data_IF_915060024819
#
_entry.id   IF_915060024819
#
_cell.length_a   1.000
_cell.length_b   1.000
_cell.length_c   1.000
_cell.angle_alpha   90.00
_cell.angle_beta   90.00
_cell.angle_gamma   90.00
#
_symmetry.space_group_name_H-M   'P 1'
#
loop_
_entity.id
_entity.type
_entity.pdbx_description
1 polymer ?
#
# COMPACT_ATOMS: atom_id res chain seq x y z
N UNK A 1 -60.85 3.42 -56.07
CA UNK A 1 -60.08 2.33 -55.88
C UNK A 1 -60.00 2.28 -54.03
N UNK A 2 -60.63 1.96 -53.30
CA UNK A 2 -60.09 2.04 -51.71
C UNK A 2 -59.01 1.87 -51.31
N UNK A 3 -58.19 2.63 -51.04
CA UNK A 3 -56.57 2.66 -50.23
C UNK A 3 -56.86 2.02 -48.98
N UNK A 4 -58.06 2.14 -48.21
CA UNK A 4 -58.12 1.79 -46.51
C UNK A 4 -57.46 0.57 -46.34
N UNK A 5 -57.61 -0.28 -47.20
CA UNK A 5 -57.42 -1.70 -46.59
C UNK A 5 -56.03 -1.63 -46.40
N UNK A 6 -54.80 -1.65 -47.72
CA UNK A 6 -53.54 -1.25 -47.12
C UNK A 6 -52.41 -0.70 -46.43
N UNK A 7 -53.33 0.94 -46.22
CA UNK A 7 -53.13 1.80 -45.14
C UNK A 7 -52.40 1.01 -43.91
N UNK A 8 -53.94 0.40 -43.04
CA UNK A 8 -54.46 -0.24 -42.27
C UNK A 8 -53.03 -1.68 -41.78
N UNK A 9 -53.01 -1.90 -42.90
CA UNK A 9 -52.15 -3.36 -42.66
C UNK A 9 -50.50 -2.86 -42.49
N UNK A 10 -50.01 -1.32 -42.97
CA UNK A 10 -48.84 -1.02 -42.62
C UNK A 10 -48.54 -0.59 -41.56
N UNK A 11 -49.59 0.26 -40.96
CA UNK A 11 -49.89 0.52 -39.59
C UNK A 11 -49.75 -0.21 -38.40
N UNK A 12 -50.20 -1.53 -38.86
CA UNK A 12 -50.06 -2.35 -37.65
C UNK A 12 -48.35 -3.29 -37.66
N UNK A 13 -48.39 -2.99 -39.36
CA UNK A 13 -46.91 -3.83 -38.94
C UNK A 13 -45.94 -2.70 -38.00
N UNK A 14 -45.65 -1.51 -38.66
CA UNK A 14 -45.07 -0.64 -37.95
C UNK A 14 -45.46 -0.32 -36.21
N UNK A 15 -46.65 -0.29 -35.75
CA UNK A 15 -46.65 -0.71 -34.42
C UNK A 15 -46.31 -1.99 -33.97
N UNK A 16 -46.75 -2.96 -33.89
CA UNK A 16 -46.24 -4.24 -33.90
C UNK A 16 -44.58 -4.14 -33.69
N UNK A 17 -43.67 -3.88 -34.74
CA UNK A 17 -42.30 -3.46 -35.02
C UNK A 17 -41.84 -2.86 -33.92
N UNK A 18 -42.54 -1.53 -33.80
CA UNK A 18 -42.22 -0.62 -32.72
C UNK A 18 -42.52 -0.88 -31.29
N UNK A 19 -43.37 -1.63 -30.95
CA UNK A 19 -43.73 -2.42 -29.98
C UNK A 19 -42.57 -3.81 -29.34
N UNK A 20 -42.57 -4.20 -30.44
CA UNK A 20 -41.41 -5.42 -30.57
C UNK A 20 -39.96 -4.78 -29.91
N UNK A 21 -39.51 -3.55 -30.66
CA UNK A 21 -38.48 -2.71 -30.73
C UNK A 21 -38.18 -2.48 -28.67
N UNK A 22 -39.49 -1.72 -28.65
CA UNK A 22 -39.58 -1.06 -26.98
C UNK A 22 -39.65 -2.21 -25.90
N UNK A 23 -40.44 -3.18 -26.19
CA UNK A 23 -40.41 -4.43 -25.83
C UNK A 23 -38.92 -5.30 -25.15
N UNK A 24 -38.36 -4.97 -26.28
CA UNK A 24 -36.85 -5.95 -26.37
C UNK A 24 -35.57 -4.79 -25.60
N UNK A 25 -36.04 -3.06 -25.63
CA UNK A 25 -35.41 -2.56 -24.71
C UNK A 25 -36.23 -2.82 -23.06
N UNK A 26 -36.90 -2.66 -23.12
CA UNK A 26 -37.22 -3.18 -21.45
C UNK A 26 -37.31 -4.18 -21.13
N UNK A 27 -37.34 -5.12 -21.43
CA UNK A 27 -37.66 -6.82 -20.87
C UNK A 27 -36.15 -7.35 -21.35
N UNK A 28 -34.96 -6.57 -21.61
CA UNK A 28 -33.78 -7.02 -21.69
C UNK A 28 -33.70 -8.35 -22.37
N UNK A 29 -33.91 -8.26 -23.99
CA UNK A 29 -33.70 -9.31 -24.60
C UNK A 29 -31.87 -9.63 -25.43
N UNK A 30 -32.03 -10.85 -25.33
CA UNK A 30 -30.14 -11.20 -25.50
C UNK A 30 -29.96 -10.68 -27.11
N UNK A 31 -29.91 -9.73 -27.44
CA UNK A 31 -29.34 -9.39 -28.29
C UNK A 31 -28.09 -9.00 -28.21
N UNK A 32 -26.88 -9.46 -27.79
CA UNK A 32 -25.49 -9.00 -26.76
C UNK A 32 -24.60 -9.11 -27.95
N UNK A 33 -24.82 -8.29 -29.09
CA UNK A 33 -23.84 -8.01 -30.07
C UNK A 33 -23.35 -6.49 -30.85
N UNK A 34 -24.05 -5.38 -30.55
CA UNK A 34 -23.84 -4.28 -30.22
C UNK A 34 -23.55 -3.48 -29.05
N UNK A 35 -24.15 -3.51 -27.79
CA UNK A 35 -24.03 -2.59 -26.95
C UNK A 35 -22.71 -3.34 -26.01
N UNK A 36 -22.59 -4.69 -25.97
CA UNK A 36 -21.91 -5.15 -25.20
C UNK A 36 -20.32 -4.71 -25.99
N UNK A 37 -19.88 -4.88 -27.30
CA UNK A 37 -18.84 -4.10 -27.93
C UNK A 37 -18.50 -2.58 -28.13
N UNK A 38 -20.04 -1.74 -27.70
CA UNK A 38 -19.26 -0.13 -27.22
C UNK A 38 -19.09 -0.08 -25.89
N UNK A 39 -19.61 -0.60 -24.80
CA UNK A 39 -18.71 -1.09 -23.84
C UNK A 39 -17.78 -1.27 -23.78
N UNK A 40 -17.08 -2.18 -24.56
CA UNK A 40 -15.75 -3.26 -24.21
C UNK A 40 -14.91 -1.98 -24.92
N UNK A 41 -15.01 -1.18 -26.11
CA UNK A 41 -14.21 -0.33 -26.27
C UNK A 41 -14.14 1.20 -25.42
N UNK A 42 -15.10 1.49 -24.60
CA UNK A 42 -15.17 2.86 -23.48
C UNK A 42 -14.98 2.30 -21.90
N UNK A 43 -14.38 1.02 -22.06
CA UNK A 43 -14.23 0.48 -20.83
C UNK A 43 -12.64 1.00 -20.16
N UNK A 44 -11.92 1.97 -19.77
CA UNK A 44 -11.09 2.19 -19.07
C UNK A 44 -10.14 0.63 -19.30
N UNK A 45 -8.91 0.35 -19.28
CA UNK A 45 -8.39 -0.46 -19.15
C UNK A 45 -7.93 -0.46 -17.68
N UNK A 46 -8.66 -0.94 -16.50
CA UNK A 46 -8.14 -1.22 -14.97
C UNK A 46 -6.97 -0.84 -15.16
N UNK A 47 -6.56 -0.33 -14.80
CA UNK A 47 -4.76 -0.28 -13.90
C UNK A 47 -4.62 -1.36 -13.90
N UNK A 48 -3.40 -2.56 -14.25
CA UNK A 48 -2.79 -3.53 -14.00
C UNK A 48 -2.12 -3.09 -12.61
N UNK A 49 -2.23 -3.02 -11.74
CA UNK A 49 -1.70 -3.12 -10.29
C UNK A 49 -0.45 -4.29 -10.44
N UNK A 50 0.76 -3.75 -9.99
CA UNK A 50 1.80 -4.78 -10.22
C UNK A 50 1.88 -4.86 -8.38
N UNK A 51 3.00 -5.78 -8.10
CA UNK A 51 3.20 -6.63 -6.65
C UNK A 51 2.79 -5.45 -5.92
N UNK A 52 2.22 -5.56 -4.65
CA UNK A 52 2.03 -4.71 -3.51
C UNK A 52 1.00 -3.34 -4.20
N UNK A 53 0.82 -3.42 -5.24
CA UNK A 53 -0.14 -2.29 -5.98
C UNK A 53 0.55 -1.12 -6.46
N UNK A 54 1.86 -1.52 -7.26
CA UNK A 54 2.99 -0.54 -7.98
C UNK A 54 2.21 -0.28 -9.42
N UNK A 55 2.19 1.27 -9.82
CA UNK A 55 1.78 1.63 -10.57
C UNK A 55 3.04 1.12 -12.08
N UNK A 56 4.03 0.69 -11.11
CA UNK A 56 4.55 0.00 -12.79
C UNK A 56 5.50 -1.55 -11.85
N UNK A 57 6.15 -2.29 -12.62
CA UNK A 57 6.95 -2.86 -12.11
C UNK A 57 7.98 -2.67 -11.99
N UNK A 58 8.78 -3.18 -10.71
CA UNK A 58 9.90 -3.33 -10.85
C UNK A 58 11.07 -3.18 -11.89
N UNK A 59 11.99 -3.30 -11.80
CA UNK A 59 13.46 -3.84 -12.61
C UNK A 59 13.69 -4.91 -12.20
N UNK A 60 14.65 -5.80 -13.10
CA UNK A 60 15.19 -7.03 -12.60
C UNK A 60 15.74 -7.13 -11.15
N UNK A 61 16.17 -8.28 -10.16
CA UNK A 61 16.74 -8.46 -9.10
C UNK A 61 16.58 -7.25 -8.43
N UNK A 62 15.41 -6.78 -8.11
CA UNK A 62 14.69 -5.94 -7.17
C UNK A 62 13.35 -6.34 -6.49
N UNK A 63 13.53 -5.99 -5.35
CA UNK A 63 12.22 -6.67 -4.35
C UNK A 63 11.07 -5.46 -4.64
N UNK A 64 9.99 -5.65 -5.03
CA UNK A 64 8.95 -4.43 -4.53
C UNK A 64 8.33 -4.57 -3.40
N UNK A 65 7.95 -3.52 -2.97
CA UNK A 65 7.60 -2.80 -1.05
C UNK A 65 7.05 -1.87 -1.02
N UNK A 66 5.30 -1.71 -0.29
CA UNK A 66 4.93 -0.93 0.02
C UNK A 66 4.25 -0.53 1.08
N UNK A 67 5.11 0.59 2.18
CA UNK A 67 4.46 0.71 3.31
C UNK A 67 4.05 1.96 3.61
N UNK A 68 2.85 1.78 4.57
CA UNK A 68 1.79 2.51 4.74
C UNK A 68 1.80 2.70 6.31
N UNK A 69 1.73 4.00 7.03
CA UNK A 69 1.77 4.32 8.61
C UNK A 69 0.63 4.11 8.79
N UNK A 70 0.24 3.91 10.18
CA UNK A 70 -1.12 4.09 10.68
C UNK A 70 -1.45 5.76 10.40
N UNK A 71 -3.08 5.41 10.66
CA UNK A 71 -3.68 6.77 10.54
C UNK A 71 -4.36 7.32 11.74
N UNK A 72 -3.58 8.02 12.46
CA UNK A 72 -3.44 8.31 14.28
C UNK A 72 -3.43 7.10 15.08
N UNK A 73 -4.48 6.59 15.65
CA UNK A 73 -4.74 5.61 16.57
C UNK A 73 -5.83 4.45 16.32
N UNK A 74 -6.39 4.91 14.84
CA UNK A 74 -7.62 4.10 14.74
C UNK A 74 -7.28 3.56 13.48
N UNK A 75 -6.48 3.08 12.83
CA UNK A 75 -5.70 2.64 11.37
C UNK A 75 -4.39 2.36 11.19
N UNK A 76 -4.36 1.04 11.71
CA UNK A 76 -3.09 0.56 11.85
C UNK A 76 -2.06 0.83 10.08
N UNK A 77 -0.72 0.30 10.51
CA UNK A 77 -0.22 0.65 9.68
C UNK A 77 -0.44 -0.56 8.58
N UNK A 78 0.36 -0.34 7.58
CA UNK A 78 0.52 -1.96 6.20
C UNK A 78 2.01 -2.00 5.93
N UNK A 79 2.58 -3.25 5.62
CA UNK A 79 3.90 -3.23 5.14
C UNK A 79 3.38 -4.50 3.98
N UNK A 80 3.85 -4.55 3.01
CA UNK A 80 3.44 -4.99 1.42
C UNK A 80 5.31 -5.54 1.36
N UNK A 81 5.59 -6.49 1.04
CA UNK A 81 6.72 -7.26 0.10
C UNK A 81 6.39 -8.20 -0.82
N UNK A 82 7.39 -7.84 -2.18
CA UNK A 82 6.98 -8.71 -3.42
C UNK A 82 5.00 -9.30 -3.64
N UNK A 83 4.18 -8.72 -2.87
CA UNK A 83 2.61 -9.02 -3.44
C UNK A 83 2.60 -9.90 -1.75
N UNK A 84 3.31 -10.11 -0.75
CA UNK A 84 3.23 -10.21 0.55
C UNK A 84 3.06 -9.45 1.27
N UNK A 85 1.73 -9.63 2.10
CA UNK A 85 1.00 -8.63 3.37
C UNK A 85 2.04 -9.16 4.40
N UNK A 86 2.98 -8.22 4.87
CA UNK A 86 3.75 -9.20 6.16
C UNK A 86 3.26 -8.62 7.34
N UNK A 87 3.18 -7.02 7.48
CA UNK A 87 2.10 -6.94 8.55
C UNK A 87 0.64 -6.22 8.37
N UNK A 88 -0.45 -6.04 9.23
CA UNK A 88 -1.47 -5.20 9.10
C UNK A 88 -2.24 -5.28 10.24
N UNK A 89 -3.17 -4.49 10.44
CA UNK A 89 -4.72 -4.61 10.73
C UNK A 89 -5.05 -6.29 10.70
N UNK A 90 -5.23 -6.65 9.49
CA UNK A 90 -6.10 -8.11 8.92
C UNK A 90 -5.40 -9.31 9.59
N UNK A 91 -4.18 -9.11 9.50
CA UNK A 91 -3.27 -9.97 9.94
C UNK A 91 -3.32 -10.08 11.30
N UNK A 92 -3.99 -9.60 12.36
CA UNK A 92 -3.92 -9.07 13.90
C UNK A 92 -2.04 -8.91 14.34
N UNK A 93 -1.12 -8.40 13.75
CA UNK A 93 0.16 -8.14 13.96
C UNK A 93 0.76 -6.85 14.06
N UNK A 94 0.30 -5.75 13.99
CA UNK A 94 0.26 -4.78 14.13
C UNK A 94 -0.26 -3.78 15.76
N UNK A 95 0.31 -2.91 16.22
CA UNK A 95 0.15 -2.37 17.25
C UNK A 95 0.88 -0.54 17.50
N UNK A 96 0.59 -0.36 18.61
CA UNK A 96 0.90 1.01 18.76
C UNK A 96 2.92 1.18 18.72
N UNK A 97 3.54 2.19 18.40
CA UNK A 97 4.89 2.11 18.37
C UNK A 97 5.35 2.14 16.82
N UNK A 98 6.42 1.20 17.07
CA UNK A 98 7.25 0.95 15.47
C UNK A 98 6.57 -0.10 15.57
N UNK A 99 6.58 -0.48 13.78
CA UNK A 99 5.82 -2.01 13.22
C UNK A 99 7.12 -1.94 12.26
N UNK A 100 7.74 -3.83 12.29
CA UNK A 100 8.66 -3.37 12.16
C UNK A 100 8.81 -5.27 11.43
N UNK A 101 9.45 -5.01 9.96
CA UNK A 101 9.43 -6.48 9.35
C UNK A 101 11.17 -6.00 9.23
N UNK A 102 11.41 -7.75 9.31
CA UNK A 102 12.93 -7.70 8.95
C UNK A 102 12.92 -9.21 7.71
N UNK A 103 13.64 -8.71 6.78
CA UNK A 103 13.72 -9.55 5.55
C UNK A 103 15.31 -10.02 4.96
N UNK A 104 15.19 -11.01 4.98
CA UNK A 104 16.60 -11.09 3.87
C UNK A 104 16.65 -10.37 2.58
N UNK A 105 17.62 -10.01 2.34
CA UNK A 105 17.72 -9.19 1.07
C UNK A 105 18.33 -10.22 -0.16
N UNK A 106 18.92 -11.20 0.15
CA UNK A 106 19.65 -12.27 -1.11
C UNK A 106 17.83 -12.68 -1.48
N UNK A 107 17.03 -13.15 -0.73
CA UNK A 107 16.10 -14.18 -1.34
C UNK A 107 14.68 -13.58 -1.19
N UNK A 108 14.52 -12.65 -0.51
CA UNK A 108 13.08 -11.78 0.33
C UNK A 108 12.25 -12.58 1.00
N UNK A 109 12.92 -13.57 1.59
CA UNK A 109 11.75 -13.99 2.82
C UNK A 109 11.57 -13.85 4.07
N UNK A 110 10.34 -13.13 4.90
CA UNK A 110 10.18 -12.66 6.19
C UNK A 110 11.66 -13.97 7.09
N UNK A 111 12.21 -12.91 7.54
CA UNK A 111 12.92 -13.28 8.59
C UNK A 111 11.71 -13.49 10.20
N UNK A 112 11.72 -12.29 10.72
CA UNK A 112 10.64 -11.90 11.43
C UNK A 112 9.66 -10.10 11.35
N UNK A 113 8.65 -10.35 12.18
CA UNK A 113 7.89 -9.14 12.10
C UNK A 113 7.21 -9.12 13.31
N UNK A 114 7.67 -7.81 14.12
CA UNK A 114 7.00 -7.74 15.48
C UNK A 114 6.62 -6.24 15.36
N UNK A 115 5.96 -5.33 15.99
CA UNK A 115 5.60 -4.49 16.92
C UNK A 115 5.99 -3.87 18.09
N UNK A 116 6.41 -2.62 18.46
CA UNK A 116 6.84 -2.63 19.25
C UNK A 116 6.55 -1.09 20.01
N UNK A 117 5.53 -1.44 21.20
CA UNK A 117 5.05 -0.22 22.02
C UNK A 117 5.99 1.09 22.06
N UNK A 118 5.93 2.30 21.43
CA UNK A 118 7.43 3.46 21.75
C UNK A 118 6.16 4.37 22.71
N UNK A 119 5.45 4.38 23.14
CA UNK A 119 4.21 4.88 24.02
C UNK A 119 4.54 4.54 25.57
N UNK A 120 4.33 3.55 25.67
CA UNK A 120 3.99 2.99 26.92
C UNK A 120 4.88 1.20 27.29
N UNK A 121 5.68 0.79 25.95
CA UNK A 121 6.50 0.00 26.13
C UNK A 121 8.23 0.07 26.65
N UNK A 122 8.70 -1.23 26.97
CA UNK A 122 10.16 -1.11 26.61
C UNK A 122 10.80 -1.20 25.43
N UNK A 123 11.66 0.14 25.56
CA UNK A 123 12.95 -0.01 24.51
C UNK A 123 13.83 -0.90 24.27
N UNK A 124 13.81 -1.48 25.41
CA UNK A 124 14.76 -2.77 25.41
C UNK A 124 14.40 -4.05 24.40
N UNK A 125 13.05 -3.98 24.66
CA UNK A 125 12.48 -5.15 23.68
C UNK A 125 12.98 -4.87 22.25
N UNK A 126 13.12 -3.48 21.43
CA UNK A 126 13.42 -2.84 20.57
C UNK A 126 14.98 -3.16 19.86
N UNK A 127 16.00 -2.62 21.30
CA UNK A 127 17.14 -2.72 20.93
C UNK A 127 17.76 -4.61 20.97
N UNK A 128 16.91 -5.34 21.74
CA UNK A 128 17.31 -6.79 21.08
C UNK A 128 16.85 -7.27 20.14
N UNK A 129 15.73 -6.47 19.72
CA UNK A 129 15.25 -7.27 18.18
C UNK A 129 16.51 -6.74 16.92
N UNK A 130 16.80 -5.74 17.20
CA UNK A 130 17.87 -4.40 16.42
C UNK A 130 19.28 -5.08 16.06
N UNK A 131 19.94 -5.31 17.61
CA UNK A 131 21.17 -5.65 17.66
C UNK A 131 21.70 -6.57 16.98
N UNK A 132 21.01 -7.75 16.92
CA UNK A 132 21.79 -9.01 16.04
C UNK A 132 21.29 -9.10 14.38
N UNK A 133 20.91 -8.27 14.04
CA UNK A 133 21.06 -8.08 12.46
C UNK A 133 22.13 -8.49 11.58
N UNK A 134 22.25 -9.53 11.02
CA UNK A 134 23.20 -9.53 9.94
C UNK A 134 23.30 -8.65 8.66
N UNK A 135 24.24 -8.40 8.30
CA UNK A 135 24.68 -7.90 7.26
C UNK A 135 23.62 -7.96 6.22
N UNK A 136 22.51 -6.89 5.27
CA UNK A 136 22.08 -7.40 3.92
C UNK A 136 20.87 -7.94 4.51
N UNK A 137 20.31 -8.06 5.58
CA UNK A 137 18.84 -7.43 6.56
C UNK A 137 18.32 -6.62 6.30
N UNK A 138 17.10 -6.13 5.36
CA UNK A 138 16.40 -5.30 4.75
C UNK A 138 15.77 -5.23 6.18
N UNK A 139 14.98 -3.58 6.63
CA UNK A 139 14.15 -3.36 7.70
C UNK A 139 13.35 -2.35 7.27
N UNK A 140 11.99 -2.75 7.46
CA UNK A 140 11.11 -2.11 6.81
C UNK A 140 10.33 -1.74 8.51
N UNK A 141 9.34 -0.36 8.19
CA UNK A 141 9.41 0.33 9.85
C UNK A 141 8.35 1.41 9.14
N UNK A 142 7.14 0.79 9.51
CA UNK A 142 5.95 2.00 9.31
C UNK A 142 5.52 2.61 11.12
N UNK A 143 5.27 3.70 11.20
CA UNK A 143 4.64 4.40 12.27
C UNK A 143 3.04 3.76 13.09
N UNK A 144 2.61 3.41 14.30
CA UNK A 144 1.43 4.03 14.60
C UNK A 144 0.89 4.68 15.35
N UNK A 145 -0.07 5.59 16.06
CA UNK A 145 -0.03 6.21 16.83
C UNK A 145 1.24 7.22 17.31
N UNK A 146 2.37 6.99 18.01
CA UNK A 146 3.38 7.14 18.30
C UNK A 146 4.40 6.68 18.27
N UNK A 147 5.27 6.87 17.65
CA UNK A 147 7.00 6.19 17.41
C UNK A 147 8.17 6.53 18.66
N UNK A 148 7.79 7.69 19.24
CA UNK A 148 8.82 8.39 19.40
C UNK A 148 9.45 8.37 21.51
N UNK A 149 8.24 8.20 21.93
CA UNK A 149 8.11 8.73 23.42
C UNK A 149 9.49 8.08 24.37
N UNK A 150 9.69 6.69 23.76
CA UNK A 150 10.31 5.68 24.58
C UNK A 150 11.88 5.68 23.46
N UNK A 151 11.59 6.01 22.80
CA UNK A 151 12.82 6.04 21.86
C UNK A 151 14.18 6.75 22.33
N UNK A 152 15.51 5.93 22.58
CA UNK A 152 16.19 6.30 23.22
C UNK A 152 17.87 6.78 22.19
N UNK A 153 18.78 7.55 22.68
CA UNK A 153 19.83 7.61 21.74
C UNK A 153 20.43 6.55 21.13
N UNK A 154 20.37 4.97 21.61
CA UNK A 154 20.49 4.20 21.20
C UNK A 154 19.90 3.68 20.14
N UNK A 155 18.12 3.70 20.51
CA UNK A 155 17.59 3.08 19.39
C UNK A 155 17.49 3.81 18.30
N UNK A 156 18.05 5.18 18.52
CA UNK A 156 17.95 5.99 17.33
C UNK A 156 19.52 6.13 16.04
N UNK A 157 20.44 5.94 16.70
CA UNK A 157 21.94 5.03 16.58
C UNK A 157 21.68 3.84 15.80
N UNK A 158 21.07 2.99 16.11
CA UNK A 158 20.89 2.03 15.34
C UNK A 158 19.85 2.08 13.93
N UNK A 159 18.57 3.16 14.67
CA UNK A 159 18.16 2.92 12.99
C UNK A 159 19.14 4.33 11.85
N UNK A 160 19.95 5.00 12.54
CA UNK A 160 20.79 6.21 11.87
C UNK A 160 21.77 4.76 10.77
N UNK A 161 22.27 3.83 11.45
CA UNK A 161 22.85 3.04 11.19
C UNK A 161 22.41 2.34 9.82
N UNK A 162 21.07 2.04 9.87
CA UNK A 162 20.46 1.25 9.18
C UNK A 162 20.45 2.15 8.29
N UNK A 163 20.53 3.68 7.78
CA UNK A 163 20.24 4.33 6.87
C UNK A 163 19.78 5.60 7.06
N UNK A 164 19.24 5.39 8.31
CA UNK A 164 17.60 6.62 8.34
C UNK A 164 18.42 8.14 8.75
N UNK A 165 17.70 8.82 8.00
CA UNK A 165 17.68 10.39 8.70
C UNK A 165 16.75 10.91 9.58
N UNK A 166 15.74 10.75 9.59
CA UNK A 166 14.38 10.85 10.36
C UNK A 166 14.56 10.65 11.78
N UNK A 167 15.14 9.41 12.13
CA UNK A 167 15.00 8.59 13.47
C UNK A 167 15.72 9.71 14.66
N UNK A 168 16.90 10.24 14.12
CA UNK A 168 17.58 10.90 14.67
C UNK A 168 16.49 12.33 15.74
N UNK A 169 16.04 12.61 15.08
CA UNK A 169 14.83 13.77 15.09
C UNK A 169 13.18 13.41 15.16
N UNK A 170 13.08 12.23 15.03
CA UNK A 170 11.54 11.63 15.52
C UNK A 170 10.85 12.06 16.79
N UNK A 171 9.49 12.25 17.15
CA UNK A 171 8.89 13.34 17.89
C UNK A 171 7.80 12.60 17.92
N UNK A 172 7.12 12.79 19.17
CA UNK A 172 5.55 12.34 19.74
C UNK A 172 4.59 12.49 18.71
N UNK A 173 4.24 11.32 18.16
CA UNK A 173 3.20 11.10 17.19
C UNK A 173 3.46 11.59 15.36
N UNK A 174 4.73 11.60 15.64
CA UNK A 174 5.42 12.03 13.71
C UNK A 174 5.08 10.72 13.00
N UNK A 175 4.53 10.88 11.76
CA UNK A 175 4.13 9.41 11.40
C UNK A 175 5.76 8.97 10.22
N UNK A 176 5.87 7.84 9.93
CA UNK A 176 7.26 7.59 9.74
C UNK A 176 7.01 6.50 8.92
N UNK A 177 7.86 6.40 7.42
CA UNK A 177 8.16 4.98 6.93
C UNK A 177 8.87 4.60 6.81
N UNK A 178 10.18 3.90 6.71
CA UNK A 178 11.31 4.17 6.25
C UNK A 178 11.59 2.61 5.70
N UNK A 179 12.25 2.06 4.61
CA UNK A 179 13.26 0.64 4.19
C UNK A 179 14.46 1.11 4.36
N UNK A 180 15.02 0.31 5.18
CA UNK A 180 16.55 0.52 5.15
C UNK A 180 17.12 -0.93 5.12
N UNK A 181 18.49 -1.21 5.60
CA UNK A 181 19.33 -2.09 5.34
C UNK A 181 20.62 -2.35 6.36
N UNK A 182 21.04 -3.30 6.77
CA UNK A 182 21.99 -3.44 8.02
C UNK A 182 23.43 -3.56 6.62
N UNK A 183 24.49 -3.13 7.03
CA UNK A 183 25.60 -2.62 6.72
C UNK A 183 25.81 -1.87 5.20
N UNK A 184 24.80 -0.61 5.23
CA UNK A 184 24.49 0.24 4.42
C UNK A 184 25.47 1.24 4.79
N UNK A 185 26.15 2.14 3.92
CA UNK A 185 27.34 3.11 4.12
C UNK A 185 26.51 4.60 3.67
N UNK A 186 25.38 4.47 2.67
CA UNK A 186 25.06 5.82 2.69
C UNK A 186 23.09 5.78 3.27
N UNK A 187 22.44 6.64 3.42
CA UNK A 187 20.98 6.88 3.57
C UNK A 187 20.46 6.67 2.98
N UNK A 188 19.41 5.90 3.43
CA UNK A 188 18.33 5.27 2.69
C UNK A 188 17.41 6.28 1.43
N UNK A 189 17.26 6.11 0.62
CA UNK A 189 16.25 7.11 -0.38
C UNK A 189 14.65 6.53 -0.16
N UNK A 190 14.63 5.49 0.44
CA UNK A 190 13.31 5.15 1.16
C UNK A 190 13.16 5.77 2.35
N UNK A 191 12.65 6.87 2.96
CA UNK A 191 12.16 7.45 4.02
C UNK A 191 11.32 8.41 3.88
N UNK A 192 10.44 8.50 4.54
CA UNK A 192 9.50 9.91 4.31
C UNK A 192 9.66 9.77 6.02
N UNK A 193 8.85 11.24 6.13
CA UNK A 193 8.71 11.46 7.70
C UNK A 193 7.82 12.77 7.62
N UNK A 194 6.55 12.84 8.60
CA UNK A 194 5.87 13.79 8.72
C UNK A 194 5.31 14.48 10.30
N UNK A 195 6.03 15.59 10.83
CA UNK A 195 5.70 16.07 12.03
C UNK A 195 4.87 16.38 12.41
N UNK A 196 4.56 15.60 13.80
CA UNK A 196 2.78 16.05 14.53
C UNK A 196 3.39 17.95 14.88
N UNK A 197 2.17 18.50 14.17
CA UNK A 197 1.54 19.75 14.41
C UNK A 197 0.51 20.44 14.50
N UNK A 198 0.12 20.90 15.12
CA UNK A 198 -1.29 21.52 15.65
C UNK A 198 -1.94 22.15 14.59
N UNK A 199 -0.75 22.79 13.44
CA UNK A 199 -1.27 23.84 12.05
C UNK A 199 -1.67 22.82 11.20
N UNK A 200 -0.70 21.81 10.81
CA UNK A 200 -0.76 20.91 9.64
C UNK A 200 -0.93 19.48 9.76
N UNK A 201 -1.58 19.09 11.17
CA UNK A 201 -2.38 17.76 11.20
C UNK A 201 -3.42 17.71 10.96
N UNK A 202 -3.44 16.39 9.65
CA UNK A 202 -4.90 16.30 9.50
C UNK A 202 -5.81 15.08 9.55
N UNK A 203 -5.67 14.85 10.99
CA UNK A 203 -6.40 14.74 12.28
C UNK A 203 -6.07 15.57 13.27
N UNK A 204 -6.60 15.14 14.16
CA UNK A 204 -7.50 16.11 15.66
C UNK A 204 -5.73 15.41 16.77
N UNK A 205 -4.65 15.97 16.16
CA UNK A 205 -3.42 15.32 17.05
C UNK A 205 -2.35 14.42 16.86
N UNK A 206 -3.08 14.33 15.20
CA UNK A 206 -1.94 13.33 14.66
C UNK A 206 -1.74 14.00 13.43
N UNK A 207 -0.60 13.89 12.72
CA UNK A 207 -0.28 14.32 11.19
C UNK A 207 -0.98 13.02 10.57
N UNK A 208 -0.88 13.04 8.73
CA UNK A 208 -1.54 12.61 7.65
C UNK A 208 -0.69 11.46 7.56
N UNK A 209 -1.80 10.30 7.25
CA UNK A 209 -0.96 8.67 7.38
C UNK A 209 0.23 9.44 5.95
N UNK A 210 1.47 8.50 6.00
CA UNK A 210 2.31 8.47 4.70
C UNK A 210 2.46 7.21 3.82
N UNK A 211 2.42 6.93 2.98
CA UNK A 211 2.94 6.12 2.05
C UNK A 211 3.96 6.22 1.20
N UNK A 212 4.83 4.79 0.84
CA UNK A 212 6.24 4.97 0.58
C UNK A 212 5.80 3.82 0.09
N UNK A 213 6.59 3.78 -1.36
CA UNK A 213 6.48 2.45 -2.34
C UNK A 213 7.35 2.67 -3.40
N UNK A 214 8.34 1.66 -3.67
CA UNK A 214 9.47 1.48 -4.93
C UNK A 214 9.92 0.11 -4.57
N UNK A 215 11.42 0.05 -5.38
CA UNK A 215 12.02 -1.22 -5.31
C UNK A 215 13.11 -1.04 -4.63
N UNK A 216 13.69 -2.00 -4.33
CA UNK A 216 14.85 -2.36 -3.03
C UNK A 216 15.45 -3.16 -3.64
N UNK A 217 17.06 -2.87 -4.44
CA UNK A 217 17.92 -4.35 -4.92
C UNK A 217 17.93 -5.49 -4.20
N UNK A 218 17.88 -6.30 -4.60
CA UNK A 218 18.00 -7.41 -4.10
C UNK A 218 19.49 -7.69 -4.11
N UNK A 219 20.30 -7.98 -3.03
CA UNK A 219 21.49 -8.46 -3.07
C UNK A 219 21.98 -9.65 -3.61
N UNK A 220 23.05 -10.20 -4.71
CA UNK A 220 23.52 -11.08 -5.04
C UNK A 220 24.47 -11.80 -3.94
N UNK A 221 23.69 -13.26 -4.09
CA UNK A 221 24.80 -13.80 -3.02
C UNK A 221 26.68 -13.74 -2.93
N UNK A 222 26.82 -13.17 -3.70
CA UNK A 222 28.49 -13.18 -4.33
C UNK A 222 29.16 -11.86 -3.46
N UNK A 223 28.85 -11.29 -2.84
CA UNK A 223 29.09 -10.01 -2.12
C UNK A 223 29.76 -10.50 -0.33
N UNK A 224 29.88 -11.40 -0.32
CA UNK A 224 30.90 -11.58 1.21
C UNK A 224 32.40 -11.04 1.41
#
# INVERSE_FOLDING_TARGET
>A
MRLAGPLRVVVIILTAGLTWILASLLLGTESGFGFARLQRLLAKPRPRWFKCGLPQPCPEHHLAFRLVSGAANVVGPKICLEDQMLMSSVKNNVGRGLNIALVNGVNGELIDAKAFDMWAGDVNELLKFLRPLHEGTLVFVASFDDPATKMNEEARGLFGALGSRAAADLAFRDSWVFAGAKGVQDKSPFEQHMKNSKSSNKYEGWPEALELAGCVPQRTPEGQ
#
